data_IF_227435333906
#
_entry.id   IF_227435333906
#
_cell.length_a   1.000
_cell.length_b   1.000
_cell.length_c   1.000
_cell.angle_alpha   90.00
_cell.angle_beta   90.00
_cell.angle_gamma   90.00
#
_symmetry.space_group_name_H-M   'P 1'
#
loop_
_entity.id
_entity.type
_entity.pdbx_description
1 polymer ?
#
# COMPACT_ATOMS: atom_id res chain seq x y z
N UNK A 1 5.95 -13.87 -0.22
CA UNK A 1 7.08 -14.00 0.69
C UNK A 1 7.50 -13.56 1.79
N UNK A 2 7.28 -13.84 3.08
CA UNK A 2 7.30 -13.26 3.65
C UNK A 2 8.65 -13.01 4.61
N UNK A 3 8.94 -11.23 4.95
CA UNK A 3 10.45 -11.52 5.50
C UNK A 3 11.14 -12.07 6.40
N UNK A 4 10.12 -13.04 6.77
CA UNK A 4 10.78 -13.81 7.53
C UNK A 4 11.44 -14.96 7.26
N UNK A 5 11.32 -15.66 5.49
CA UNK A 5 12.43 -16.33 4.73
C UNK A 5 14.05 -15.79 4.95
N UNK A 6 14.22 -14.63 5.51
CA UNK A 6 15.71 -14.09 5.28
C UNK A 6 16.52 -14.94 6.40
N UNK A 7 17.06 -15.66 6.23
CA UNK A 7 17.85 -16.15 7.31
C UNK A 7 18.83 -15.32 8.19
N UNK A 8 18.87 -15.49 9.00
CA UNK A 8 20.26 -14.79 9.97
C UNK A 8 21.68 -14.79 9.45
N UNK A 9 22.49 -14.08 9.95
CA UNK A 9 23.94 -14.02 9.28
C UNK A 9 24.72 -15.23 9.97
N UNK A 10 24.25 -15.61 11.35
CA UNK A 10 24.89 -16.73 11.90
C UNK A 10 24.11 -18.29 11.36
N UNK A 11 23.39 -17.74 10.77
CA UNK A 11 22.26 -19.15 9.96
C UNK A 11 23.13 -19.60 8.84
N UNK A 12 23.21 -18.27 8.25
CA UNK A 12 24.17 -18.73 6.54
C UNK A 12 25.64 -19.36 6.77
N UNK A 13 26.36 -18.47 8.09
CA UNK A 13 27.80 -18.72 8.34
C UNK A 13 28.34 -20.01 8.78
N UNK A 14 26.84 -20.73 9.30
CA UNK A 14 26.84 -21.89 9.82
C UNK A 14 26.72 -23.31 8.87
N UNK A 15 25.78 -22.61 7.92
CA UNK A 15 25.91 -23.55 6.85
C UNK A 15 27.10 -23.66 5.95
N UNK A 16 27.55 -22.42 5.42
CA UNK A 16 28.95 -22.25 4.55
C UNK A 16 30.11 -23.30 5.17
N UNK A 17 30.22 -22.94 6.58
CA UNK A 17 31.36 -23.70 7.29
C UNK A 17 31.22 -24.73 7.34
N UNK A 18 29.67 -26.03 7.22
CA UNK A 18 29.81 -26.85 6.90
C UNK A 18 29.61 -27.50 5.62
N UNK A 19 29.73 -26.90 4.24
CA UNK A 19 30.10 -27.56 2.95
C UNK A 19 31.59 -27.15 2.91
N UNK A 20 31.84 -28.95 2.59
CA UNK A 20 32.64 -29.15 1.70
C UNK A 20 32.88 -29.04 0.36
N UNK A 21 33.42 -28.27 -0.97
CA UNK A 21 32.74 -28.60 -1.99
C UNK A 21 33.77 -28.94 -3.08
N UNK A 22 33.93 -30.13 -4.09
CA UNK A 22 34.76 -30.36 -4.98
C UNK A 22 34.44 -29.99 -6.58
N UNK A 23 33.28 -29.14 -6.17
CA UNK A 23 32.63 -29.15 -7.54
C UNK A 23 33.16 -27.86 -8.32
N UNK A 24 33.32 -27.80 -9.74
CA UNK A 24 33.84 -27.01 -10.28
C UNK A 24 33.12 -25.84 -10.38
N UNK A 25 33.44 -24.66 -10.75
CA UNK A 25 33.08 -23.36 -10.51
C UNK A 25 32.90 -22.57 -11.99
N UNK A 26 31.74 -21.11 -11.53
CA UNK A 26 31.39 -20.53 -12.86
C UNK A 26 31.25 -19.40 -11.78
N UNK A 27 31.30 -17.92 -13.00
CA UNK A 27 31.38 -16.98 -12.55
C UNK A 27 29.50 -16.22 -12.61
N UNK A 28 29.06 -15.39 -11.68
CA UNK A 28 27.82 -14.88 -11.75
C UNK A 28 28.16 -13.24 -11.53
N UNK A 29 27.63 -12.77 -12.71
CA UNK A 29 27.19 -11.41 -12.43
C UNK A 29 26.01 -10.91 -12.36
N UNK A 30 25.29 -10.47 -11.29
CA UNK A 30 23.77 -9.87 -10.97
C UNK A 30 23.80 -8.56 -10.91
N UNK A 31 22.63 -8.13 -11.38
CA UNK A 31 22.28 -7.19 -11.57
C UNK A 31 21.13 -6.33 -11.19
N UNK A 32 20.58 -5.40 -11.16
CA UNK A 32 19.06 -5.62 -11.01
C UNK A 32 18.26 -3.57 -11.06
N UNK A 33 17.37 -3.32 -11.47
CA UNK A 33 16.90 -1.94 -11.53
C UNK A 33 16.57 -1.36 -10.26
N UNK A 34 17.38 -0.09 -10.48
CA UNK A 34 16.80 0.78 -9.31
C UNK A 34 15.51 1.37 -9.35
N UNK A 35 15.03 1.23 -8.17
CA UNK A 35 13.90 1.83 -7.79
C UNK A 35 13.82 3.32 -7.45
N UNK A 36 12.27 3.73 -6.98
CA UNK A 36 12.62 5.23 -6.10
C UNK A 36 12.71 4.72 -4.89
N UNK A 37 11.96 3.53 -4.36
CA UNK A 37 12.07 3.32 -2.99
C UNK A 37 13.90 3.07 -2.73
N UNK A 38 14.15 2.27 -2.91
CA UNK A 38 15.60 1.64 -3.31
C UNK A 38 16.96 3.22 -3.17
N UNK A 39 16.03 4.13 -3.42
CA UNK A 39 17.55 5.10 -3.48
C UNK A 39 16.94 5.74 -2.11
N UNK A 40 16.30 5.65 -1.42
CA UNK A 40 16.01 6.37 -0.10
C UNK A 40 16.46 5.69 1.04
N UNK A 41 17.20 5.82 1.87
CA UNK A 41 18.32 5.43 2.66
C UNK A 41 17.02 4.66 4.14
N UNK A 42 15.87 5.06 4.18
CA UNK A 42 15.00 4.72 5.01
C UNK A 42 14.76 3.21 4.46
N UNK A 43 14.47 3.17 3.37
CA UNK A 43 14.46 1.63 2.93
C UNK A 43 15.52 0.42 2.78
N UNK A 44 15.62 -0.41 3.97
CA UNK A 44 16.56 -1.09 2.84
C UNK A 44 15.82 -2.42 2.71
N UNK A 45 16.83 -3.24 1.70
CA UNK A 45 16.51 -4.36 1.37
C UNK A 45 17.21 -5.47 1.64
N UNK A 46 16.69 -6.42 1.98
CA UNK A 46 17.36 -8.12 1.68
C UNK A 46 17.90 -8.70 0.73
N UNK A 47 18.69 -9.17 0.80
CA UNK A 47 19.14 -10.15 -0.68
C UNK A 47 19.92 -11.02 0.22
N UNK A 48 19.41 -12.08 -0.51
CA UNK A 48 19.63 -13.86 -0.93
C UNK A 48 19.69 -14.88 -1.79
N UNK A 49 21.06 -15.05 -2.03
CA UNK A 49 21.06 -16.55 -2.58
C UNK A 49 21.31 -17.85 -2.09
N UNK A 50 20.39 -18.53 -2.70
CA UNK A 50 20.45 -20.39 -2.15
C UNK A 50 20.25 -21.26 -3.24
N UNK A 51 21.62 -22.31 -2.97
CA UNK A 51 22.01 -23.57 -3.70
C UNK A 51 20.61 -24.41 -4.26
N UNK A 52 19.92 -24.60 -5.03
CA UNK A 52 18.80 -25.32 -5.08
C UNK A 52 19.29 -26.96 -5.37
N UNK A 53 19.11 -27.70 -4.08
CA UNK A 53 19.88 -29.21 -4.30
C UNK A 53 19.20 -29.83 -5.17
N UNK A 54 19.73 -31.27 -5.75
CA UNK A 54 18.38 -32.56 -6.26
C UNK A 54 17.15 -32.41 -5.73
N UNK A 55 17.30 -32.91 -4.44
CA UNK A 55 16.37 -33.29 -3.09
C UNK A 55 15.34 -31.76 -3.15
N UNK A 56 15.41 -30.87 -3.87
CA UNK A 56 14.96 -29.45 -3.75
C UNK A 56 14.77 -28.62 -2.47
N UNK A 57 16.00 -29.02 -1.82
CA UNK A 57 16.20 -28.35 -0.54
C UNK A 57 17.09 -27.01 -0.70
N UNK A 58 16.82 -26.08 0.39
CA UNK A 58 17.69 -24.58 -0.20
C UNK A 58 18.61 -24.66 0.77
N UNK A 59 19.91 -24.78 0.18
CA UNK A 59 20.94 -24.32 1.17
C UNK A 59 21.63 -22.44 0.82
N UNK A 60 21.09 -21.93 1.51
CA UNK A 60 21.29 -20.53 1.94
C UNK A 60 23.03 -20.34 1.30
N UNK A 61 23.74 -19.22 0.57
CA UNK A 61 25.04 -18.72 0.64
C UNK A 61 25.32 -17.67 1.23
N UNK A 62 26.60 -17.74 2.08
CA UNK A 62 26.84 -16.78 2.35
C UNK A 62 28.45 -16.31 1.83
N UNK A 63 28.19 -14.79 1.03
CA UNK A 63 29.42 -14.30 0.35
C UNK A 63 30.14 -13.19 1.12
N UNK A 64 31.62 -13.50 1.08
CA UNK A 64 32.08 -12.44 1.71
C UNK A 64 31.70 -11.20 1.66
N UNK A 65 30.96 -10.08 2.88
CA UNK A 65 30.17 -9.63 2.93
C UNK A 65 31.60 -7.78 3.22
N UNK A 66 31.89 -7.26 2.02
CA UNK A 66 32.63 -5.98 2.37
C UNK A 66 31.56 -4.90 2.26
N UNK A 67 30.82 -4.61 3.63
CA UNK A 67 30.10 -3.56 4.14
C UNK A 67 28.41 -4.59 4.13
N UNK A 68 27.76 -3.83 4.42
CA UNK A 68 26.58 -4.20 4.93
C UNK A 68 25.33 -4.48 3.50
N UNK A 69 25.64 -5.85 3.38
CA UNK A 69 25.05 -6.63 2.13
C UNK A 69 23.54 -6.37 2.36
N UNK A 70 22.84 -6.18 3.50
CA UNK A 70 21.45 -6.59 3.80
C UNK A 70 20.70 -5.01 4.19
N UNK A 71 21.88 -4.04 3.81
CA UNK A 71 21.40 -2.56 4.20
C UNK A 71 21.84 -1.96 2.56
N UNK A 72 21.52 -2.51 1.59
CA UNK A 72 21.97 -1.84 0.57
C UNK A 72 21.26 -0.99 -0.14
N UNK A 73 21.17 0.52 -0.06
CA UNK A 73 20.62 1.19 -0.92
C UNK A 73 21.11 0.33 -2.44
N UNK A 74 20.33 0.70 -3.16
CA UNK A 74 20.10 0.68 -4.90
C UNK A 74 21.42 0.12 -5.32
N UNK A 75 21.88 1.05 -5.10
CA UNK A 75 23.39 1.44 -5.97
C UNK A 75 24.90 0.51 -5.08
N UNK A 76 24.63 0.40 -4.09
CA UNK A 76 25.31 -0.40 -3.60
C UNK A 76 25.23 -1.82 -3.53
N UNK A 77 24.09 -1.90 -3.30
CA UNK A 77 24.08 -3.59 -4.31
C UNK A 77 24.50 -3.57 -5.40
N UNK A 78 24.02 -2.82 -6.63
CA UNK A 78 24.65 -2.56 -8.20
C UNK A 78 25.56 -2.72 -8.02
N UNK A 79 26.47 -2.29 -7.41
CA UNK A 79 28.10 -2.21 -7.69
C UNK A 79 28.46 -3.42 -6.56
N UNK A 80 28.12 -4.00 -5.82
CA UNK A 80 28.83 -5.34 -5.15
C UNK A 80 28.08 -6.59 -6.20
N UNK A 81 27.14 -6.75 -6.95
CA UNK A 81 26.91 -7.45 -7.50
C UNK A 81 27.44 -7.55 -8.99
N UNK A 82 28.04 -6.28 -10.01
CA UNK A 82 28.39 -6.20 -10.76
C UNK A 82 29.83 -7.13 -10.98
N UNK A 83 30.53 -6.89 -9.55
CA UNK A 83 31.76 -7.75 -9.38
C UNK A 83 31.26 -9.49 -9.57
N UNK A 84 32.00 -9.98 -10.70
CA UNK A 84 32.24 -11.37 -11.06
C UNK A 84 31.94 -11.86 -9.93
N UNK A 85 31.03 -13.09 -9.18
CA UNK A 85 31.58 -13.87 -8.09
C UNK A 85 31.63 -15.51 -9.09
N UNK A 86 32.66 -16.20 -7.41
CA UNK A 86 32.83 -17.73 -8.21
C UNK A 86 31.94 -18.51 -7.35
N UNK A 87 31.06 -19.20 -7.82
CA UNK A 87 30.19 -20.03 -7.70
C UNK A 87 30.13 -21.46 -8.34
N UNK A 88 29.79 -22.35 -7.34
CA UNK A 88 29.77 -23.90 -7.50
C UNK A 88 28.71 -24.12 -8.87
N UNK A 89 28.58 -25.18 -9.77
CA UNK A 89 27.99 -25.85 -10.72
C UNK A 89 26.78 -25.83 -9.77
N UNK A 90 25.55 -25.37 -10.88
CA UNK A 90 24.49 -25.56 -10.23
C UNK A 90 23.10 -24.80 -10.13
N UNK A 91 21.88 -25.31 -9.98
CA UNK A 91 20.81 -24.22 -9.91
C UNK A 91 20.71 -23.42 -9.16
N UNK A 92 20.27 -22.19 -8.41
CA UNK A 92 20.17 -20.94 -7.69
C UNK A 92 18.87 -20.75 -7.60
N UNK A 93 18.68 -19.81 -6.51
CA UNK A 93 17.02 -18.84 -6.62
C UNK A 93 18.04 -17.65 -5.71
N UNK A 94 17.58 -16.50 -6.25
CA UNK A 94 17.90 -15.57 -5.95
C UNK A 94 16.57 -14.55 -5.28
N UNK A 95 17.00 -13.89 -4.31
CA UNK A 95 15.27 -13.43 -3.60
C UNK A 95 16.11 -12.27 -2.91
N UNK A 96 15.82 -10.99 -3.41
CA UNK A 96 15.42 -9.51 -3.26
C UNK A 96 13.94 -9.28 -2.08
N UNK A 97 14.08 -8.96 -0.99
CA UNK A 97 13.13 -8.41 -0.56
C UNK A 97 13.76 -6.27 0.40
N UNK A 98 12.42 -5.51 -0.38
CA UNK A 98 12.37 -4.51 -0.23
C UNK A 98 11.04 -3.88 0.81
N UNK A 99 11.23 -2.85 1.44
CA UNK A 99 10.77 -2.32 2.70
C UNK A 99 10.09 -0.74 1.77
N UNK A 100 8.84 -0.73 1.71
CA UNK A 100 8.16 0.19 1.13
C UNK A 100 7.83 1.63 2.17
N UNK A 101 8.13 2.70 1.46
CA UNK A 101 7.05 3.81 2.66
C UNK A 101 5.78 3.29 2.99
N UNK A 102 5.21 2.68 2.81
CA UNK A 102 3.85 2.36 3.01
C UNK A 102 3.68 0.66 4.26
N UNK A 103 5.32 0.66 4.48
CA UNK A 103 5.38 -0.67 5.57
C UNK A 103 5.25 -1.76 4.89
N UNK A 104 4.94 -1.93 3.65
CA UNK A 104 4.52 -3.35 2.61
C UNK A 104 5.93 -4.02 2.34
N UNK A 105 6.82 -4.86 1.94
CA UNK A 105 7.52 -5.36 1.26
C UNK A 105 7.41 -6.01 -0.34
N UNK A 106 7.94 -5.45 -0.96
CA UNK A 106 8.06 -6.30 -2.28
C UNK A 106 8.96 -7.29 -2.47
N UNK A 107 9.03 -8.42 -2.71
CA UNK A 107 9.73 -9.33 -2.73
C UNK A 107 9.98 -9.79 -4.40
N UNK A 108 11.14 -9.74 -4.93
CA UNK A 108 11.22 -10.28 -6.62
C UNK A 108 12.22 -12.39 -5.98
N UNK A 109 11.89 -12.64 -6.42
CA UNK A 109 12.88 -14.10 -7.11
C UNK A 109 12.88 -13.90 -8.67
N UNK A 110 14.43 -14.48 -8.90
CA UNK A 110 14.91 -15.12 -10.39
C UNK A 110 15.45 -16.35 -10.23
N UNK A 111 15.68 -17.52 -10.92
CA UNK A 111 16.53 -18.59 -10.72
C UNK A 111 17.53 -18.38 -11.91
N UNK A 112 18.64 -19.19 -11.45
CA UNK A 112 20.00 -19.24 -12.44
C UNK A 112 20.48 -20.18 -12.40
N UNK A 113 21.40 -20.85 -13.35
CA UNK A 113 22.18 -21.52 -13.41
C UNK A 113 23.35 -21.53 -13.71
N UNK A 114 24.82 -21.85 -12.96
CA UNK A 114 26.09 -21.87 -13.00
C UNK A 114 26.51 -22.58 -13.72
N UNK A 115 27.38 -23.02 -14.46
CA UNK A 115 28.38 -23.63 -15.43
C UNK A 115 29.45 -23.57 -15.31
N UNK A 116 30.17 -24.82 -15.07
CA UNK A 116 32.30 -24.28 -14.83
C UNK A 116 32.55 -23.38 -16.44
N UNK A 117 32.99 -22.65 -15.64
CA UNK A 117 34.43 -21.86 -16.35
C UNK A 117 33.57 -21.35 -17.50
N UNK A 118 31.93 -20.88 -17.21
CA UNK A 118 31.62 -19.76 -17.81
C UNK A 118 30.86 -18.77 -16.91
N UNK A 119 30.55 -17.34 -16.99
CA UNK A 119 29.99 -16.31 -16.55
C UNK A 119 28.56 -16.56 -16.95
N UNK A 120 27.64 -16.04 -16.00
CA UNK A 120 26.00 -16.48 -15.97
C UNK A 120 25.72 -14.51 -15.63
N UNK A 121 24.97 -14.34 -16.42
CA UNK A 121 24.44 -12.91 -16.40
C UNK A 121 23.04 -13.41 -16.20
N UNK A 122 22.85 -12.66 -14.56
CA UNK A 122 21.17 -13.01 -13.97
C UNK A 122 20.97 -11.58 -13.63
N UNK A 123 19.59 -11.24 -13.97
CA UNK A 123 18.94 -10.07 -13.75
C UNK A 123 17.64 -10.34 -12.38
N UNK A 124 17.57 -9.38 -11.71
CA UNK A 124 16.65 -8.92 -10.86
C UNK A 124 15.74 -7.74 -10.69
N UNK A 125 14.38 -8.09 -11.53
CA UNK A 125 14.28 -6.99 -11.65
C UNK A 125 12.88 -6.65 -10.46
N UNK A 126 13.46 -5.43 -9.94
CA UNK A 126 12.06 -5.31 -8.94
C UNK A 126 11.61 -4.03 -9.54
N UNK A 127 10.33 -4.19 -8.47
CA UNK A 127 9.26 -3.34 -8.98
C UNK A 127 8.80 -2.70 -8.23
N UNK A 128 8.34 -1.35 -8.21
CA UNK A 128 7.46 -0.83 -7.13
C UNK A 128 5.69 -1.53 -7.24
N UNK A 129 5.40 -1.38 -6.10
CA UNK A 129 4.11 -1.53 -6.15
C UNK A 129 3.20 -0.74 -6.66
N UNK A 130 2.62 -0.71 -7.93
CA UNK A 130 2.06 0.47 -8.34
C UNK A 130 0.20 -0.15 -8.19
N UNK A 131 0.07 -1.27 -7.86
CA UNK A 131 -1.54 -1.40 -7.61
C UNK A 131 -1.56 -1.36 -6.11
N UNK A 132 -0.48 -1.07 -4.84
CA UNK A 132 -0.98 -0.76 -3.68
C UNK A 132 -1.28 1.22 -3.36
N UNK A 133 -2.19 0.95 -2.57
CA UNK A 133 -2.30 2.45 -2.15
C UNK A 133 -1.92 3.06 -1.49
N UNK A 134 -1.42 4.22 -1.19
CA UNK A 134 -0.56 4.72 -1.12
C UNK A 134 -1.33 5.66 0.41
N UNK A 135 -0.48 5.57 1.75
CA UNK A 135 -1.44 5.98 2.81
C UNK A 135 -0.84 8.07 2.68
N UNK A 136 -1.92 8.70 3.03
CA UNK A 136 -1.99 10.09 2.59
C UNK A 136 -2.09 10.94 3.60
N UNK A 137 -2.84 10.70 4.47
CA UNK A 137 -2.79 11.46 6.03
C UNK A 137 -3.39 10.20 7.13
N UNK A 138 -3.89 10.54 8.00
CA UNK A 138 -4.35 10.27 9.43
C UNK A 138 -5.63 10.55 9.45
N UNK A 139 -6.71 9.76 9.98
CA UNK A 139 -8.20 10.03 10.29
C UNK A 139 -8.58 9.22 11.58
N UNK A 140 -9.06 9.55 12.98
CA UNK A 140 -9.44 8.84 13.67
C UNK A 140 -10.85 8.59 13.50
N UNK A 141 -11.23 6.93 13.53
CA UNK A 141 -12.26 6.79 13.31
C UNK A 141 -12.72 6.35 14.38
N UNK A 142 -12.71 7.07 15.47
CA UNK A 142 -13.51 7.26 16.83
C UNK A 142 -13.85 8.67 16.99
N UNK A 143 -13.97 9.11 16.05
CA UNK A 143 -14.71 10.43 15.76
C UNK A 143 -16.18 10.63 15.88
N UNK A 144 -17.10 11.50 16.80
CA UNK A 144 -17.87 10.97 16.95
C UNK A 144 -18.88 12.10 15.96
N UNK A 145 -20.06 11.69 15.65
CA UNK A 145 -21.14 12.76 14.82
C UNK A 145 -22.86 12.77 15.52
N UNK A 146 -23.39 13.14 14.85
CA UNK A 146 -25.01 13.00 15.09
C UNK A 146 -25.43 12.10 14.19
N UNK A 147 -26.24 10.58 14.07
CA UNK A 147 -27.27 10.04 13.60
C UNK A 147 -28.26 11.36 12.82
N UNK A 148 -28.39 10.79 11.82
CA UNK A 148 -29.47 12.18 11.04
C UNK A 148 -31.21 11.33 11.56
N UNK A 149 -30.86 9.86 11.16
CA UNK A 149 -31.96 9.08 11.40
C UNK A 149 -32.77 8.85 13.09
N UNK A 150 -32.19 8.63 13.50
CA UNK A 150 -32.48 9.18 14.97
C UNK A 150 -32.06 9.91 16.06
N UNK A 151 -30.66 10.85 15.64
CA UNK A 151 -30.37 11.83 16.67
C UNK A 151 -29.60 11.33 17.57
N UNK A 152 -29.54 10.34 17.82
CA UNK A 152 -28.44 9.36 18.47
C UNK A 152 -26.65 9.53 18.22
N UNK A 153 -25.70 10.36 19.27
CA UNK A 153 -24.56 10.27 18.93
C UNK A 153 -23.80 9.09 18.93
N UNK A 154 -22.86 9.05 18.04
CA UNK A 154 -21.99 7.32 17.53
C UNK A 154 -20.17 7.84 17.01
N UNK A 155 -19.61 7.00 16.72
CA UNK A 155 -18.74 6.99 16.00
C UNK A 155 -18.52 6.59 14.88
N UNK A 156 -17.45 7.09 13.86
CA UNK A 156 -17.45 6.38 12.61
C UNK A 156 -17.38 5.24 12.62
N UNK A 157 -16.22 4.59 13.61
CA UNK A 157 -16.01 3.10 13.38
C UNK A 157 -17.07 1.98 14.35
N UNK A 158 -18.21 3.03 14.75
CA UNK A 158 -19.21 2.08 15.51
C UNK A 158 -20.06 1.86 14.67
N UNK A 159 -20.36 2.52 13.19
CA UNK A 159 -20.93 3.17 12.07
C UNK A 159 -20.86 1.60 11.13
N UNK A 160 -19.48 2.16 11.07
CA UNK A 160 -18.95 1.31 9.81
C UNK A 160 -18.07 0.05 9.80
N UNK A 161 -17.82 0.15 11.54
CA UNK A 161 -17.09 -1.47 11.92
C UNK A 161 -15.26 -1.66 11.23
N UNK A 162 -14.53 -2.20 11.41
CA UNK A 162 -13.48 -2.55 11.25
C UNK A 162 -13.10 -2.67 9.39
N UNK A 163 -12.11 -1.97 8.99
CA UNK A 163 -11.80 -1.71 7.75
C UNK A 163 -11.88 -0.96 7.13
N UNK A 164 -12.09 -0.62 5.66
CA UNK A 164 -12.27 0.29 5.26
C UNK A 164 -13.01 1.23 4.99
N UNK A 165 -13.37 2.58 4.68
CA UNK A 165 -15.01 3.46 4.66
C UNK A 165 -14.72 4.48 3.83
N UNK A 166 -15.69 5.15 3.83
CA UNK A 166 -16.04 6.53 3.02
C UNK A 166 -16.36 7.35 4.46
N UNK A 167 -15.72 8.66 4.49
CA UNK A 167 -16.27 9.92 5.11
C UNK A 167 -16.71 10.97 4.12
N UNK A 168 -17.57 11.53 3.91
CA UNK A 168 -17.66 12.90 3.58
C UNK A 168 -18.31 13.85 4.13
N UNK A 169 -18.25 14.87 3.77
CA UNK A 169 -19.01 16.40 4.26
C UNK A 169 -19.81 16.64 2.90
N UNK A 170 -20.50 17.00 3.13
CA UNK A 170 -21.38 17.41 1.95
C UNK A 170 -22.31 18.87 2.49
N UNK A 171 -22.33 19.68 1.15
CA UNK A 171 -22.84 20.84 0.90
C UNK A 171 -24.23 20.94 0.28
N UNK A 172 -25.31 20.94 0.98
CA UNK A 172 -26.69 20.51 0.16
C UNK A 172 -26.82 21.80 -0.20
N UNK A 173 -27.89 21.03 -1.38
CA UNK A 173 -28.00 21.93 -2.62
C UNK A 173 -26.98 23.00 -2.99
N UNK A 174 -25.64 22.70 -2.99
CA UNK A 174 -24.36 23.15 -3.54
C UNK A 174 -24.11 21.95 -5.18
N UNK A 175 -23.82 22.70 -6.35
CA UNK A 175 -23.55 22.11 -7.32
C UNK A 175 -22.35 21.21 -7.32
N UNK A 176 -21.37 21.49 -6.97
CA UNK A 176 -20.21 20.47 -6.55
C UNK A 176 -20.85 19.37 -5.71
N UNK A 177 -21.54 19.20 -4.20
CA UNK A 177 -22.10 18.18 -3.99
C UNK A 177 -23.20 17.33 -4.89
N UNK A 178 -24.03 17.76 -5.56
CA UNK A 178 -24.96 17.14 -6.02
C UNK A 178 -24.59 16.62 -7.67
N UNK A 179 -23.32 16.87 -8.14
CA UNK A 179 -22.31 16.39 -8.85
C UNK A 179 -21.72 15.02 -8.54
N UNK A 180 -21.45 15.39 -7.18
CA UNK A 180 -20.33 14.17 -6.67
C UNK A 180 -21.81 12.97 -6.28
N UNK A 181 -22.88 13.36 -5.70
CA UNK A 181 -23.88 12.69 -5.49
C UNK A 181 -24.53 11.47 -6.89
N UNK A 182 -24.37 12.21 -7.76
CA UNK A 182 -24.65 11.79 -9.15
C UNK A 182 -23.80 10.91 -9.21
N UNK A 183 -22.07 11.28 -8.94
CA UNK A 183 -21.51 9.79 -9.46
C UNK A 183 -21.37 9.23 -8.59
N UNK A 184 -21.74 9.30 -7.46
CA UNK A 184 -21.74 7.97 -6.49
C UNK A 184 -22.89 6.84 -7.02
N UNK A 185 -24.13 8.00 -6.98
CA UNK A 185 -25.48 6.69 -7.80
C UNK A 185 -24.88 6.33 -8.74
N UNK A 186 -23.96 6.51 -9.92
CA UNK A 186 -23.53 6.01 -11.11
C UNK A 186 -22.72 4.32 -10.60
N UNK A 187 -21.61 4.58 -9.89
CA UNK A 187 -21.22 3.42 -9.44
C UNK A 187 -21.74 2.90 -8.13
N UNK A 188 -23.21 3.13 -7.99
CA UNK A 188 -23.98 2.01 -7.02
C UNK A 188 -23.51 0.70 -6.47
N UNK A 189 -23.83 -0.28 -7.76
CA UNK A 189 -23.52 -1.66 -7.95
C UNK A 189 -22.22 -2.02 -7.14
N UNK A 190 -21.37 -1.56 -7.26
CA UNK A 190 -19.84 -1.30 -7.33
C UNK A 190 -19.32 -1.22 -5.78
N UNK A 191 -20.45 0.05 -5.37
CA UNK A 191 -19.91 0.60 -4.01
C UNK A 191 -20.46 -0.56 -2.95
N UNK A 192 -21.87 -0.84 -3.38
CA UNK A 192 -22.98 -2.13 -2.73
C UNK A 192 -21.13 -3.76 -2.76
N UNK A 193 -21.07 -3.71 -3.70
CA UNK A 193 -20.58 -4.92 -4.18
C UNK A 193 -19.59 -4.76 -2.75
N UNK A 194 -18.80 -4.06 -3.09
CA UNK A 194 -17.83 -3.79 -1.71
C UNK A 194 -18.40 -4.18 -0.35
N UNK A 195 -19.03 -3.09 -0.28
CA UNK A 195 -19.88 -4.17 0.84
C UNK A 195 -19.54 -2.94 2.29
N UNK A 196 -18.63 -2.15 1.92
CA UNK A 196 -18.34 -1.18 3.34
C UNK A 196 -19.51 0.02 3.75
N UNK A 197 -18.85 0.50 4.47
CA UNK A 197 -19.92 1.52 5.10
C UNK A 197 -19.81 3.16 4.25
N UNK A 198 -20.56 4.07 4.58
CA UNK A 198 -19.98 5.72 3.61
C UNK A 198 -20.85 6.03 4.64
N UNK A 199 -20.48 7.27 5.36
CA UNK A 199 -20.61 8.06 6.24
C UNK A 199 -21.03 9.47 5.62
N UNK A 200 -21.88 9.85 5.38
CA UNK A 200 -22.29 11.08 4.69
C UNK A 200 -22.77 12.41 5.87
N UNK A 201 -21.76 13.33 6.36
CA UNK A 201 -21.80 14.07 7.10
C UNK A 201 -22.51 15.70 6.63
N UNK A 202 -23.25 16.17 6.72
CA UNK A 202 -23.58 17.69 6.82
C UNK A 202 -22.96 18.37 8.51
N UNK A 203 -22.51 19.93 7.77
CA UNK A 203 -22.00 20.72 8.43
C UNK A 203 -23.63 21.06 9.89
N UNK A 204 -24.10 20.82 9.49
CA UNK A 204 -25.51 20.92 10.64
C UNK A 204 -26.66 20.52 9.96
N UNK A 205 -27.78 20.65 10.35
CA UNK A 205 -29.24 19.99 10.54
C UNK A 205 -30.00 20.92 9.84
N UNK A 206 -30.16 21.84 9.22
CA UNK A 206 -30.48 22.28 8.27
C UNK A 206 -30.22 21.89 6.85
N UNK A 207 -28.97 21.70 6.40
CA UNK A 207 -27.95 21.22 5.04
C UNK A 207 -28.53 19.83 4.89
N UNK A 208 -28.42 18.78 6.50
CA UNK A 208 -29.44 17.85 6.31
C UNK A 208 -30.57 17.89 5.62
N UNK A 209 -31.62 19.08 6.07
CA UNK A 209 -33.13 18.92 5.94
C UNK A 209 -32.85 19.20 4.44
N UNK A 210 -32.32 19.79 4.23
CA UNK A 210 -32.16 20.94 2.93
C UNK A 210 -31.72 19.78 1.23
N UNK A 211 -30.96 18.26 2.10
CA UNK A 211 -30.64 17.40 1.03
C UNK A 211 -31.73 16.13 0.61
N UNK A 212 -32.15 15.96 -0.42
CA UNK A 212 -32.93 14.82 -0.87
C UNK A 212 -32.43 13.65 -1.63
N UNK A 213 -31.73 12.57 -1.20
CA UNK A 213 -31.34 11.86 -2.14
C UNK A 213 -31.91 11.11 -2.60
N UNK A 214 -33.15 11.45 -3.23
CA UNK A 214 -34.11 11.12 -4.54
C UNK A 214 -33.92 11.82 -6.03
N UNK A 215 -33.22 12.87 -5.35
CA UNK A 215 -32.73 14.26 -6.66
C UNK A 215 -31.75 13.14 -7.51
N UNK A 216 -30.98 12.62 -6.83
CA UNK A 216 -29.41 12.07 -7.46
C UNK A 216 -29.49 10.42 -8.15
N UNK A 217 -31.20 10.12 -8.39
CA UNK A 217 -31.29 8.71 -8.32
C UNK A 217 -31.09 7.70 -7.22
N UNK A 218 -30.63 6.50 -7.78
CA UNK A 218 -30.86 4.94 -7.07
C UNK A 218 -29.01 5.46 -5.63
N UNK A 219 -29.12 5.39 -4.71
CA UNK A 219 -27.96 6.02 -4.35
C UNK A 219 -27.83 4.58 -3.36
N UNK A 220 -27.09 3.87 -2.95
CA UNK A 220 -25.81 2.54 -2.40
C UNK A 220 -26.78 2.64 -1.33
N UNK A 221 -27.57 1.91 -0.57
CA UNK A 221 -28.08 0.92 0.74
C UNK A 221 -26.69 1.12 1.89
N UNK A 222 -25.65 0.81 1.47
CA UNK A 222 -24.87 1.19 2.30
C UNK A 222 -24.53 2.43 3.75
N UNK A 223 -25.16 3.92 2.74
CA UNK A 223 -25.06 5.09 3.08
C UNK A 223 -25.48 5.10 4.87
N UNK A 224 -24.71 6.14 5.96
CA UNK A 224 -25.59 6.52 6.70
C UNK A 224 -25.40 7.83 6.66
N UNK A 225 -25.83 8.82 7.17
CA UNK A 225 -26.23 10.02 6.92
C UNK A 225 -26.29 10.62 8.46
N UNK A 226 -25.64 11.39 8.87
CA UNK A 226 -25.37 12.44 9.79
C UNK A 226 -25.22 14.00 9.90
N UNK A 227 -24.87 14.41 10.95
CA UNK A 227 -24.28 15.78 11.29
C UNK A 227 -23.08 16.02 12.06
N UNK A 228 -22.26 16.78 11.87
CA UNK A 228 -21.03 16.63 12.21
C UNK A 228 -20.53 18.46 13.11
N UNK A 229 -21.53 17.87 14.29
CA UNK A 229 -21.66 19.21 15.03
C UNK A 229 -20.20 19.91 15.52
N UNK A 230 -20.37 20.95 15.04
CA UNK A 230 -19.35 22.43 15.31
C UNK A 230 -17.87 22.08 14.23
N UNK A 231 -18.86 21.36 13.40
CA UNK A 231 -17.44 20.76 12.17
C UNK A 231 -16.13 19.97 12.74
N UNK A 232 -16.19 19.23 13.54
CA UNK A 232 -14.99 19.29 14.08
C UNK A 232 -14.19 17.95 12.91
N UNK A 233 -14.92 16.99 12.50
CA UNK A 233 -14.45 16.30 11.54
C UNK A 233 -14.17 16.66 10.52
N UNK A 234 -15.04 17.78 10.12
CA UNK A 234 -14.13 18.93 8.75
C UNK A 234 -13.06 19.28 9.23
N UNK A 235 -12.96 19.95 10.09
CA UNK A 235 -11.58 20.71 10.39
C UNK A 235 -10.16 19.40 10.84
N UNK A 236 -10.81 18.41 11.52
CA UNK A 236 -9.72 17.62 11.42
C UNK A 236 -8.89 17.16 10.57
N UNK A 237 -9.98 16.29 9.27
CA UNK A 237 -9.61 16.53 7.52
C UNK A 237 -9.39 17.65 6.89
N UNK A 238 -9.50 18.51 6.91
CA UNK A 238 -9.25 19.51 6.48
C UNK A 238 -7.46 20.08 7.07
N UNK A 239 -7.50 19.87 8.29
CA UNK A 239 -5.99 20.62 8.82
C UNK A 239 -4.67 18.80 8.89
N UNK A 240 -5.66 17.50 8.39
CA UNK A 240 -4.99 16.35 8.57
C UNK A 240 -4.64 16.13 6.81
N UNK A 241 -5.02 16.39 6.30
CA UNK A 241 -4.91 16.74 5.20
C UNK A 241 -4.65 17.83 4.09
N UNK A 242 -4.46 18.76 4.98
CA UNK A 242 -3.42 20.08 5.03
C UNK A 242 -4.27 20.96 3.68
N UNK A 243 -5.95 20.69 3.54
CA UNK A 243 -6.48 21.65 2.54
C UNK A 243 -6.90 23.05 2.50
N UNK A 244 -6.36 23.35 1.74
CA UNK A 244 -6.34 25.00 1.67
C UNK A 244 -7.15 25.71 2.63
N UNK A 245 -8.87 25.25 1.70
CA UNK A 245 -9.66 25.93 2.01
C UNK A 245 -10.75 24.85 2.63
N UNK A 246 -11.07 24.63 4.13
CA UNK A 246 -11.47 23.92 4.53
C UNK A 246 -12.95 24.11 4.62
N UNK A 247 -13.55 25.11 3.82
CA UNK A 247 -15.06 25.45 4.14
C UNK A 247 -15.77 25.09 2.61
N UNK A 248 -14.52 24.47 1.45
CA UNK A 248 -14.84 24.26 0.22
C UNK A 248 -15.30 22.26 0.14
N UNK A 249 -16.82 22.40 -0.40
CA UNK A 249 -17.35 21.41 0.20
C UNK A 249 -18.38 20.85 -1.71
N UNK A 250 -17.98 19.31 -1.60
CA UNK A 250 -17.87 18.02 -0.65
C UNK A 250 -16.31 18.06 -0.61
N UNK A 251 -16.51 17.40 1.10
CA UNK A 251 -15.23 16.63 0.60
C UNK A 251 -15.32 15.09 1.15
N UNK A 252 -14.30 14.54 0.51
CA UNK A 252 -14.78 12.78 0.36
C UNK A 252 -12.89 12.31 0.85
N UNK A 253 -13.49 11.32 1.64
CA UNK A 253 -11.75 10.41 2.01
C UNK A 253 -12.08 8.94 2.24
N UNK A 254 -11.29 8.09 1.80
CA UNK A 254 -11.13 6.79 2.32
C UNK A 254 -10.72 6.72 2.89
N UNK A 255 -10.51 5.53 4.16
CA UNK A 255 -9.49 5.83 5.66
C UNK A 255 -9.93 4.39 6.15
N UNK A 256 -9.60 4.34 6.94
CA UNK A 256 -9.68 2.65 7.84
C UNK A 256 -9.30 2.64 9.13
N UNK A 257 -9.82 1.54 9.81
CA UNK A 257 -9.78 1.62 11.26
C UNK A 257 -8.87 1.52 12.26
N UNK A 258 -7.44 1.66 11.62
CA UNK A 258 -5.99 2.12 11.36
C UNK A 258 -5.73 3.73 11.23
N UNK A 259 -6.37 4.02 11.51
CA UNK A 259 -6.23 5.64 11.03
C UNK A 259 -5.90 6.13 10.25
N UNK A 260 -5.82 5.35 9.00
CA UNK A 260 -4.84 5.85 7.93
C UNK A 260 -5.82 6.10 6.65
N UNK A 261 -5.56 7.85 6.07
CA UNK A 261 -6.69 7.78 5.09
C UNK A 261 -5.28 7.22 3.67
N UNK A 262 -6.22 7.09 2.44
CA UNK A 262 -5.72 6.21 1.58
C UNK A 262 -6.23 6.67 -0.20
N UNK A 263 -7.29 7.97 0.52
CA UNK A 263 -7.80 8.93 -0.93
C UNK A 263 -8.51 10.26 -0.22
N UNK A 264 -8.57 11.11 -0.82
CA UNK A 264 -9.14 12.32 -0.89
C UNK A 264 -9.63 13.08 -2.04
N UNK A 265 -10.77 13.88 -1.63
CA UNK A 265 -10.85 14.53 -3.12
C UNK A 265 -11.73 15.61 -2.04
N UNK A 266 -12.01 17.36 -2.82
CA UNK A 266 -12.30 18.12 -2.14
C UNK A 266 -12.73 18.76 -3.61
N UNK A 267 -14.12 19.71 -3.72
CA UNK A 267 -14.59 20.37 -4.40
C UNK A 267 -15.60 19.80 -5.20
N UNK A 268 -15.64 20.37 -6.61
CA UNK A 268 -16.18 20.38 -7.87
C UNK A 268 -15.03 19.13 -8.32
N UNK A 269 -15.27 17.52 -8.27
CA UNK A 269 -14.52 16.73 -9.22
C UNK A 269 -14.86 15.98 -10.40
N UNK A 270 -14.38 15.80 -11.41
CA UNK A 270 -15.10 15.16 -12.52
C UNK A 270 -14.65 13.43 -12.47
N UNK A 271 -15.68 13.01 -12.46
CA UNK A 271 -15.26 11.39 -12.35
C UNK A 271 -15.06 10.81 -10.89
N UNK A 272 -15.61 11.37 -10.06
CA UNK A 272 -15.54 10.98 -8.41
C UNK A 272 -15.96 9.47 -8.09
N UNK A 273 -17.07 9.24 -8.61
CA UNK A 273 -17.03 7.76 -8.31
C UNK A 273 -16.16 6.88 -9.68
N UNK A 274 -16.09 7.13 -10.38
CA UNK A 274 -14.47 6.43 -10.79
C UNK A 274 -13.26 6.22 -10.09
N UNK A 275 -13.00 7.53 -9.39
CA UNK A 275 -11.37 7.78 -9.33
C UNK A 275 -11.93 6.74 -7.48
N UNK A 276 -13.14 7.41 -6.77
CA UNK A 276 -13.50 6.04 -5.63
C UNK A 276 -13.38 4.32 -6.03
N UNK A 277 -13.65 4.47 -7.11
CA UNK A 277 -13.36 2.80 -7.40
C UNK A 277 -12.10 2.14 -7.80
N UNK A 278 -11.52 3.19 -8.70
CA UNK A 278 -9.97 3.16 -8.67
C UNK A 278 -9.15 2.43 -7.37
N UNK A 279 -9.29 3.59 -6.41
CA UNK A 279 -8.65 3.39 -5.04
C UNK A 279 -9.32 1.80 -4.40
N UNK A 280 -10.78 1.52 -4.49
CA UNK A 280 -11.35 0.65 -4.09
C UNK A 280 -11.01 -0.53 -4.41
N UNK A 281 -10.84 -0.75 -5.61
CA UNK A 281 -10.21 -1.99 -6.20
C UNK A 281 -9.02 -2.54 -5.54
N UNK A 282 -7.94 -1.53 -5.17
CA UNK A 282 -6.81 -2.00 -4.63
C UNK A 282 -7.02 -2.07 -3.01
N UNK A 283 -8.07 -2.31 -2.46
CA UNK A 283 -7.90 -2.51 -1.35
C UNK A 283 -8.42 -4.04 -0.88
#
# INVERSE_FOLDING_TARGET
ISHKTYYKPEDVMAIVAAVQTTAKQGKVVASYNPIKALQDPKYYSHFTIAKILPDAKLQTLNFERTGNVDMGVGDTWSSMLKKPLSMDEGNYMMVTGTRMANGSVLAEVSFFNVEPDKTTDTKLEMRENTDEVQVIGNFNSENKFKRADNGEETSVLATTGRGYFVVAILGARQEPTNHAMRDIAAVKKDLEEWGRSMVLLFPDEKGYKNFDPKEFGDLPGTITYGIDADGHIQKEIASAMKLQNASQLPIFIIADTFNRVVFVSQGYTIGLGEQLMKVIHKL
#
